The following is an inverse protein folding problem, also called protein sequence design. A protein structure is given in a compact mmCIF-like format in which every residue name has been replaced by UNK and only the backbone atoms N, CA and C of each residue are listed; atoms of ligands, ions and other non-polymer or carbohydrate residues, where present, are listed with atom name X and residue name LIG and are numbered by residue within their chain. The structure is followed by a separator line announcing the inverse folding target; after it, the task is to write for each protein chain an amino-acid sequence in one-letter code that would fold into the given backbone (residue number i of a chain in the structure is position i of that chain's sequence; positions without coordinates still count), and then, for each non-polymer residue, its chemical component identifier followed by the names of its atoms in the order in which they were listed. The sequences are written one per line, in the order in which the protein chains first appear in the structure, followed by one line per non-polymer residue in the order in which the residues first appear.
data_IF_028129863597
#
_entry.id   IF_028129863597
#
_cell.length_a   1.000
_cell.length_b   1.000
_cell.length_c   1.000
_cell.angle_alpha   90.00
_cell.angle_beta   90.00
_cell.angle_gamma   90.00
#
_symmetry.space_group_name_H-M   'P 1'
#
loop_
_entity.id
_entity.type
_entity.pdbx_description
1 polymer ?
#
# COMPACT_ATOMS: atom_id res chain seq x y z
N UNK A 1 6.90 -7.67 -7.89
CA UNK A 1 5.65 -7.01 -8.78
C UNK A 1 5.03 -5.65 -8.37
N UNK A 2 4.84 -5.22 -9.22
CA UNK A 2 3.99 -3.72 -9.43
C UNK A 2 2.59 -3.53 -10.32
N UNK A 3 1.54 -3.26 -9.99
CA UNK A 3 0.53 -3.50 -10.85
C UNK A 3 0.51 -1.80 -11.38
N UNK A 4 0.94 -2.02 -12.54
CA UNK A 4 -0.01 -0.52 -13.81
C UNK A 4 -1.42 -0.44 -13.78
N UNK A 5 -1.69 0.90 -12.97
CA UNK A 5 -3.48 0.68 -13.73
C UNK A 5 -3.50 2.74 -14.21
N UNK A 6 -4.53 2.61 -15.17
CA UNK A 6 -5.13 3.83 -15.85
C UNK A 6 -6.53 3.61 -15.87
N UNK A 7 -7.59 4.67 -15.02
CA UNK A 7 -8.94 3.85 -14.92
C UNK A 7 -9.53 5.36 -15.09
N UNK A 8 -9.84 5.95 -16.00
CA UNK A 8 -10.63 7.24 -16.24
C UNK A 8 -10.03 8.56 -15.38
N UNK A 9 -8.64 8.42 -16.17
CA UNK A 9 -8.05 9.76 -15.38
C UNK A 9 -7.21 9.40 -14.49
N UNK A 10 -7.40 8.59 -13.54
CA UNK A 10 -6.29 7.98 -12.24
C UNK A 10 -5.23 7.26 -12.86
N UNK A 11 -3.74 7.57 -13.01
CA UNK A 11 -2.96 6.65 -13.26
C UNK A 11 -1.71 5.89 -12.45
N UNK A 12 -0.66 5.24 -12.19
CA UNK A 12 -0.29 4.62 -11.71
C UNK A 12 0.46 3.26 -11.38
N UNK A 13 1.26 2.88 -10.72
CA UNK A 13 1.49 2.01 -10.35
C UNK A 13 2.50 1.23 -9.25
N UNK A 14 1.24 0.73 -8.36
CA UNK A 14 1.32 -0.27 -6.78
C UNK A 14 1.92 -1.06 -6.66
N UNK A 15 2.69 -1.23 -5.65
CA UNK A 15 3.61 -2.44 -5.27
C UNK A 15 2.61 -2.97 -4.65
N UNK A 16 1.35 -2.72 -3.91
CA UNK A 16 0.83 -2.86 -2.74
C UNK A 16 -0.37 -3.92 -3.50
N UNK A 17 -0.64 -5.36 -3.25
CA UNK A 17 -2.03 -6.07 -3.07
C UNK A 17 -2.39 -6.09 -2.28
N UNK A 18 -3.65 -5.16 -2.16
CA UNK A 18 -4.51 -5.18 -1.03
C UNK A 18 -5.29 -6.92 -1.33
N UNK A 19 -5.83 -7.43 -1.99
CA UNK A 19 -6.09 -8.48 -2.62
C UNK A 19 -6.52 -9.10 -3.77
N UNK A 20 -6.02 -10.14 -3.77
CA UNK A 20 -6.37 -11.44 -5.00
C UNK A 20 -7.15 -12.37 -4.55
N UNK A 21 -7.96 -12.75 -5.31
CA UNK A 21 -8.63 -13.87 -4.95
C UNK A 21 -8.63 -14.85 -6.53
N UNK A 22 -8.74 -16.18 -6.37
CA UNK A 22 -8.29 -17.10 -7.30
C UNK A 22 -9.00 -18.25 -7.24
N UNK A 23 -10.29 -18.59 -7.49
CA UNK A 23 -10.96 -20.03 -6.79
C UNK A 23 -11.29 -19.76 -5.40
N UNK A 24 -10.90 -21.05 -4.45
CA UNK A 24 -10.93 -20.60 -3.14
C UNK A 24 -9.35 -19.87 -2.63
N UNK A 25 -8.50 -19.55 -3.29
CA UNK A 25 -7.22 -19.05 -2.90
C UNK A 25 -7.29 -17.44 -2.86
N UNK A 26 -6.97 -16.64 -1.08
CA UNK A 26 -6.58 -15.51 -1.52
C UNK A 26 -5.29 -15.32 -0.96
N UNK A 27 -5.23 -14.16 -1.44
CA UNK A 27 -3.67 -13.34 -1.65
C UNK A 27 -3.89 -11.80 -1.13
N UNK A 28 -3.02 -11.51 -0.23
CA UNK A 28 -2.68 -10.01 0.20
C UNK A 28 -1.26 -9.49 0.17
N UNK A 29 -0.50 -8.38 -0.17
CA UNK A 29 0.74 -8.14 -0.05
C UNK A 29 0.45 -6.64 0.87
N UNK A 30 0.78 -6.96 2.39
CA UNK A 30 1.04 -5.65 3.06
C UNK A 30 2.82 -5.43 2.64
N UNK A 31 2.63 -3.36 2.21
CA UNK A 31 3.75 -2.95 2.63
C UNK A 31 3.36 -1.85 3.63
N UNK A 32 4.77 -1.69 4.49
CA UNK A 32 5.08 -0.61 5.21
C UNK A 32 6.08 -0.53 6.11
N UNK A 33 6.97 0.41 6.63
CA UNK A 33 8.04 0.49 6.88
C UNK A 33 9.13 1.38 5.75
N UNK A 34 9.43 1.66 5.18
CA UNK A 34 10.26 2.13 4.03
C UNK A 34 11.46 2.98 4.40
N UNK A 35 12.60 2.47 3.64
CA UNK A 35 14.15 3.54 3.47
C UNK A 35 14.37 3.65 1.78
N UNK A 36 15.23 4.37 1.90
CA UNK A 36 15.76 4.97 0.50
C UNK A 36 16.47 4.21 0.32
N UNK A 37 16.79 3.38 -0.91
CA UNK A 37 17.87 3.26 -2.15
C UNK A 37 19.10 4.03 -1.98
N UNK A 38 20.51 3.51 -1.90
CA UNK A 38 21.43 4.02 -2.17
C UNK A 38 22.17 3.37 -3.65
N UNK A 39 22.71 4.37 -4.16
CA UNK A 39 23.60 3.65 -5.44
C UNK A 39 24.73 2.77 -5.10
N UNK A 40 25.40 3.48 -3.61
CA UNK A 40 26.73 2.47 -3.57
C UNK A 40 25.86 1.35 -3.05
N UNK A 41 26.26 -0.13 -2.95
CA UNK A 41 25.56 -1.03 -3.19
C UNK A 41 26.21 -1.73 -1.27
N UNK A 42 27.24 -1.35 -0.44
CA UNK A 42 27.62 -1.29 0.59
C UNK A 42 26.44 -0.19 1.44
N UNK A 43 26.06 0.64 1.31
CA UNK A 43 25.21 0.98 1.94
C UNK A 43 24.17 0.97 1.81
N UNK A 44 23.39 0.44 0.46
CA UNK A 44 22.01 0.36 0.31
C UNK A 44 22.07 -1.29 1.07
N UNK A 45 22.69 -2.05 1.26
CA UNK A 45 22.77 -2.90 2.52
C UNK A 45 22.70 -2.96 3.17
N UNK A 46 23.11 -1.75 3.85
CA UNK A 46 23.26 -0.73 5.97
C UNK A 46 21.88 -0.62 5.65
N UNK A 47 21.44 0.17 4.52
CA UNK A 47 19.95 0.75 4.79
C UNK A 47 18.91 -0.64 4.96
N UNK A 48 19.06 -1.45 4.45
CA UNK A 48 18.30 -2.66 4.39
C UNK A 48 18.66 -3.13 5.62
N UNK A 49 19.23 -3.31 6.38
CA UNK A 49 19.82 -3.88 8.00
C UNK A 49 19.32 -3.01 8.63
N UNK A 50 19.27 -1.64 8.77
CA UNK A 50 18.96 -0.37 9.64
C UNK A 50 17.22 -0.68 9.65
N UNK A 51 16.35 -0.77 8.00
CA UNK A 51 14.86 -1.02 7.92
C UNK A 51 14.16 -2.21 8.57
N UNK A 52 15.34 -3.66 8.86
CA UNK A 52 14.83 -5.01 9.56
C UNK A 52 14.85 -4.59 11.02
N UNK A 53 15.83 -3.86 11.27
CA UNK A 53 16.06 -3.26 12.79
C UNK A 53 15.37 -1.92 13.42
N UNK A 54 14.97 -1.25 12.48
CA UNK A 54 14.08 -0.91 12.73
C UNK A 54 12.98 -0.46 13.95
N UNK A 55 12.66 -0.94 15.01
CA UNK A 55 11.23 -0.76 16.21
C UNK A 55 10.13 0.04 15.71
N UNK A 56 10.29 1.57 14.85
CA UNK A 56 9.38 2.22 14.88
C UNK A 56 8.75 1.58 13.48
N UNK A 57 9.93 0.94 12.35
CA UNK A 57 9.32 0.60 11.18
C UNK A 57 8.67 -0.75 11.28
N UNK A 58 8.36 -1.60 12.46
CA UNK A 58 8.78 -2.95 12.82
C UNK A 58 7.10 -3.06 13.09
N UNK A 59 6.64 -1.45 14.31
CA UNK A 59 5.44 -1.18 14.63
C UNK A 59 4.21 -0.95 13.64
N UNK A 60 4.87 -0.15 12.74
CA UNK A 60 4.14 0.40 11.81
C UNK A 60 3.58 -0.86 10.55
N UNK A 61 4.58 -1.88 10.77
CA UNK A 61 4.68 -3.17 9.94
C UNK A 61 3.30 -4.03 9.98
N UNK A 62 3.94 -4.26 11.42
CA UNK A 62 2.48 -5.05 12.48
C UNK A 62 1.15 -4.31 12.59
N UNK A 63 1.09 -3.04 12.67
CA UNK A 63 -0.35 -2.45 12.70
C UNK A 63 -0.72 -2.79 11.20
N UNK A 64 -0.06 -2.70 10.07
CA UNK A 64 -0.63 -3.39 8.93
C UNK A 64 -1.04 -4.41 8.61
N UNK A 65 -0.41 -5.30 8.87
CA UNK A 65 -0.44 -6.68 8.81
C UNK A 65 -1.23 -7.19 9.82
N UNK A 66 -1.69 -6.69 10.64
CA UNK A 66 -2.56 -7.28 11.91
C UNK A 66 -3.86 -6.79 11.45
N UNK A 67 -4.18 -5.59 10.66
CA UNK A 67 -5.26 -5.16 9.99
C UNK A 67 -6.03 -5.97 8.95
N UNK A 68 -4.60 -6.74 8.34
CA UNK A 68 -5.76 -7.49 7.24
C UNK A 68 -5.43 -8.45 7.62
N UNK A 69 -5.00 -9.51 8.63
CA UNK A 69 -4.62 -10.57 9.05
C UNK A 69 -6.16 -11.44 9.90
N UNK A 70 -6.24 -9.81 10.74
CA UNK A 70 -7.93 -10.05 11.78
C UNK A 70 -8.98 -9.90 10.32
N UNK A 71 -8.99 -9.39 9.18
CA UNK A 71 -10.22 -9.59 8.61
C UNK A 71 -10.27 -10.32 7.66
N UNK A 72 -9.34 -10.85 7.10
CA UNK A 72 -8.97 -12.11 6.20
C UNK A 72 -9.33 -13.33 7.29
N UNK A 73 -8.86 -13.56 8.24
CA UNK A 73 -9.30 -14.98 9.47
C UNK A 73 -10.38 -15.17 9.34
N UNK A 74 -11.29 -14.51 9.36
CA UNK A 74 -13.04 -14.20 9.48
C UNK A 74 -13.96 -14.83 8.52
N UNK A 75 -12.91 -14.71 7.10
CA UNK A 75 -13.32 -15.43 6.00
C UNK A 75 -12.52 -16.53 5.11
N UNK A 76 -11.42 -17.03 6.20
CA UNK A 76 -10.99 -18.00 5.90
C UNK A 76 -10.64 -19.46 6.21
N UNK A 77 -10.33 -20.30 6.46
CA UNK A 77 -10.92 -21.85 6.99
C UNK A 77 -8.89 -22.14 7.48
N UNK A 78 -8.31 -21.51 6.62
CA UNK A 78 -6.61 -21.46 6.47
C UNK A 78 -6.21 -20.56 6.09
N UNK A 79 -4.86 -19.77 6.98
CA UNK A 79 -4.71 -18.27 6.72
C UNK A 79 -3.13 -18.64 7.06
N UNK A 80 -1.80 -18.27 6.60
CA UNK A 80 -0.69 -18.21 6.69
C UNK A 80 -0.58 -16.70 6.63
N UNK A 81 0.12 -16.26 8.03
CA UNK A 81 0.52 -15.23 8.18
C UNK A 81 2.57 -15.35 8.68
N UNK A 82 2.94 -14.75 7.98
CA UNK A 82 4.43 -14.84 8.24
C UNK A 82 4.48 -14.32 9.29
N UNK A 83 5.75 -14.78 10.04
CA UNK A 83 5.77 -14.29 11.78
C UNK A 83 7.12 -12.59 11.23
N UNK A 84 7.67 -12.65 10.08
CA UNK A 84 8.33 -11.83 10.25
C UNK A 84 8.35 -11.35 8.30
N UNK A 85 8.62 -9.99 8.28
CA UNK A 85 8.37 -9.25 7.12
C UNK A 85 10.02 -9.61 6.20
N UNK A 86 9.62 -9.58 4.96
CA UNK A 86 11.06 -9.75 4.10
C UNK A 86 10.60 -8.40 3.52
N UNK A 87 11.99 -8.25 3.18
CA UNK A 87 12.69 -7.02 2.28
C UNK A 87 12.18 -7.17 0.23
N UNK A 88 11.41 -6.16 0.64
CA UNK A 88 10.57 -5.93 -0.78
C UNK A 88 11.73 -4.85 -1.70
N UNK A 89 12.79 -4.66 -2.31
CA UNK A 89 13.33 -3.87 -3.29
C UNK A 89 12.79 -3.45 -4.40
N UNK A 90 12.44 -2.33 -4.58
CA UNK A 90 12.07 -1.24 -5.56
C UNK A 90 12.92 -0.06 -6.09
N UNK A 91 13.00 0.44 -7.07
CA UNK A 91 14.05 1.24 -7.94
C UNK A 91 14.51 1.96 -7.15
N UNK A 92 13.68 2.80 -6.05
CA UNK A 92 14.43 4.41 -5.23
C UNK A 92 14.44 3.93 -3.79
N UNK A 93 13.68 3.03 -3.47
CA UNK A 93 12.94 2.31 -1.96
C UNK A 93 12.95 0.79 -1.52
N UNK A 94 13.44 0.41 -0.21
CA UNK A 94 12.75 -1.02 0.29
C UNK A 94 11.97 -0.79 1.43
N UNK A 95 11.09 -1.67 1.46
CA UNK A 95 9.47 -1.89 1.97
C UNK A 95 10.03 -2.99 3.10
N UNK A 96 9.29 -2.96 4.17
CA UNK A 96 9.31 -4.97 4.54
C UNK A 96 7.93 -4.59 3.91
N UNK A 97 7.81 -6.03 3.82
CA UNK A 97 6.36 -6.76 2.99
C UNK A 97 6.23 -7.95 3.73
N UNK A 98 5.32 -8.19 3.97
CA UNK A 98 4.38 -9.44 4.07
C UNK A 98 3.60 -10.33 2.93
N UNK A 99 3.25 -11.76 2.36
CA UNK A 99 2.51 -11.80 1.63
C UNK A 99 1.56 -12.87 2.65
N UNK A 100 0.49 -12.61 3.15
CA UNK A 100 -0.77 -13.42 3.47
C UNK A 100 -1.67 -13.96 2.71
N UNK A 101 -1.67 -15.36 2.69
CA UNK A 101 -2.31 -16.79 1.99
C UNK A 101 -2.75 -16.93 2.76
N UNK A 102 -4.23 -17.43 2.06
CA UNK A 102 -5.61 -18.03 2.65
C UNK A 102 -6.43 -19.03 1.87
N UNK A 103 -7.23 -19.55 2.63
CA UNK A 103 -8.15 -20.76 2.08
C UNK A 103 -9.50 -20.15 2.18
N UNK A 104 -10.24 -19.26 1.46
CA UNK A 104 -11.71 -18.75 1.78
C UNK A 104 -12.58 -20.50 2.31
N UNK A 105 -13.05 -19.82 3.10
CA UNK A 105 -14.32 -21.08 3.80
C UNK A 105 -15.48 -20.94 2.94
N UNK A 106 -15.75 -20.04 2.46
CA UNK A 106 -17.35 -19.89 1.39
C UNK A 106 -16.60 -19.45 0.11
N UNK A 107 -17.63 -19.14 -0.65
CA UNK A 107 -17.32 -18.98 -2.09
C UNK A 107 -17.91 -17.28 -2.35
N UNK A 108 -16.71 -16.38 -1.97
CA UNK A 108 -17.38 -14.62 -1.24
C UNK A 108 -16.60 -14.31 -2.91
N UNK A 109 -17.31 -12.79 -3.32
CA UNK A 109 -16.65 -12.06 -4.52
C UNK A 109 -15.23 -11.62 -4.14
N UNK A 110 -14.03 -10.91 -4.85
CA UNK A 110 -13.73 -10.85 -4.74
C UNK A 110 -13.61 -8.66 -3.98
N UNK A 111 -14.50 -8.35 -4.39
CA UNK A 111 -15.56 -7.08 -3.90
C UNK A 111 -16.03 -7.34 -2.61
N UNK A 112 -16.82 -8.13 -2.38
CA UNK A 112 -16.66 -8.75 -1.11
C UNK A 112 -15.60 -8.30 0.26
N UNK A 113 -14.57 -9.42 -0.20
CA UNK A 113 -13.38 -9.35 0.40
C UNK A 113 -12.74 -7.74 0.59
N UNK A 114 -12.55 -7.16 -0.45
CA UNK A 114 -12.45 -5.28 -0.57
C UNK A 114 -12.73 -4.87 0.98
N UNK A 115 -14.36 -4.61 0.39
CA UNK A 115 -15.38 -4.08 1.35
C UNK A 115 -14.87 -4.30 2.80
N UNK A 116 -14.56 -5.65 3.19
CA UNK A 116 -14.26 -5.78 4.90
C UNK A 116 -12.78 -5.49 5.12
N UNK A 117 -11.69 -5.37 3.49
CA UNK A 117 -10.54 -5.21 4.19
C UNK A 117 -9.97 -3.70 3.76
N UNK A 118 -11.09 -3.13 2.97
CA UNK A 118 -10.84 -1.39 2.90
C UNK A 118 -11.44 -0.40 3.93
N UNK A 119 -10.67 0.58 4.51
CA UNK A 119 -9.61 0.89 4.01
C UNK A 119 -8.80 0.25 5.61
N UNK A 120 -7.18 -0.41 5.18
CA UNK A 120 -6.36 -0.98 5.79
C UNK A 120 -5.73 0.01 6.76
N UNK A 121 -5.08 -0.42 7.73
CA UNK A 121 -4.21 0.31 8.65
C UNK A 121 -3.27 1.03 7.65
N UNK A 122 -2.48 0.38 6.66
CA UNK A 122 -1.30 0.87 5.66
C UNK A 122 -1.61 2.66 5.22
N UNK A 123 -2.89 2.24 5.27
CA UNK A 123 -3.50 3.74 4.40
C UNK A 123 -3.98 4.38 5.24
N UNK A 124 -4.98 4.49 6.42
CA UNK A 124 -5.80 4.99 6.78
C UNK A 124 -5.26 4.70 8.54
N UNK A 125 -5.27 3.94 9.08
CA UNK A 125 -4.56 3.90 9.92
C UNK A 125 -5.67 3.11 11.25
N UNK A 126 -5.11 3.11 12.61
CA UNK A 126 -5.97 1.79 13.41
C UNK A 126 -6.05 2.41 14.75
N UNK A 127 -7.11 2.88 15.46
CA UNK A 127 -8.02 2.59 15.21
C UNK A 127 -8.77 3.06 13.47
N UNK A 128 -9.85 2.14 12.84
CA UNK A 128 -9.52 2.62 11.65
C UNK A 128 -10.95 4.39 11.30
N UNK A 129 -12.04 4.49 12.14
CA UNK A 129 -12.97 5.36 12.37
C UNK A 129 -12.32 6.50 12.96
N UNK A 130 -11.30 6.68 14.12
CA UNK A 130 -10.90 7.65 14.86
C UNK A 130 -9.74 8.34 13.62
N UNK A 131 -8.93 7.36 13.00
CA UNK A 131 -8.32 7.64 12.10
C UNK A 131 -8.28 8.38 11.12
N UNK A 132 -9.60 7.85 10.20
CA UNK A 132 -10.38 8.35 9.14
C UNK A 132 -10.57 9.84 9.38
N UNK A 133 -11.36 10.25 10.52
CA UNK A 133 -11.83 11.62 10.78
C UNK A 133 -10.22 12.43 11.18
N UNK A 134 -9.19 11.86 11.66
CA UNK A 134 -8.24 12.67 11.69
C UNK A 134 -7.44 13.32 10.56
N UNK A 135 -7.35 11.94 9.74
CA UNK A 135 -7.21 12.75 8.10
C UNK A 135 -7.72 13.50 7.88
N UNK A 136 -9.33 13.52 7.83
CA UNK A 136 -10.17 14.37 7.09
C UNK A 136 -9.58 15.42 7.62
N UNK A 137 -9.33 15.46 8.89
CA UNK A 137 -9.24 17.30 9.47
C UNK A 137 -7.87 17.87 9.25
N UNK A 138 -7.20 16.95 9.50
CA UNK A 138 -5.66 17.40 8.89
C UNK A 138 -4.78 17.50 7.33
N UNK A 139 -5.21 16.31 6.53
CA UNK A 139 -5.02 16.71 4.95
C UNK A 139 -5.15 17.83 4.45
N UNK A 140 -6.06 18.64 4.73
CA UNK A 140 -6.46 19.48 4.16
C UNK A 140 -6.67 19.28 2.30
N UNK A 141 -7.13 18.43 2.40
CA UNK A 141 -7.60 17.72 0.91
C UNK A 141 -8.51 16.38 1.13
N UNK A 142 -9.18 16.17 -0.03
CA UNK A 142 -10.63 14.67 -0.61
C UNK A 142 -8.95 14.06 -1.60
N UNK A 143 -8.68 13.00 -0.57
CA UNK A 143 -7.96 11.84 -1.71
C UNK A 143 -8.53 11.58 -2.70
N UNK A 144 -10.10 11.35 -2.66
CA UNK A 144 -10.67 10.81 -4.09
C UNK A 144 -10.34 9.39 -4.17
N UNK A 145 -10.01 9.64 -5.16
CA UNK A 145 -9.80 7.78 -5.69
C UNK A 145 -8.35 7.42 -4.87
N UNK A 146 -7.79 8.59 -4.53
CA UNK A 146 -6.24 8.27 -3.90
C UNK A 146 -6.35 7.44 -2.96
N UNK A 147 -5.46 5.90 -2.62
CA UNK A 147 -5.25 5.07 -1.17
C UNK A 147 -6.67 4.24 -1.62
N UNK A 148 -7.58 4.03 -2.67
CA UNK A 148 -8.22 3.19 -2.79
C UNK A 148 -8.30 1.97 -3.10
N UNK A 149 -8.74 1.27 -3.41
CA UNK A 149 -8.83 -0.02 -4.09
C UNK A 149 -9.02 -0.23 -6.14
N UNK A 150 -8.09 -0.23 -6.30
CA UNK A 150 -7.91 -0.63 -8.28
C UNK A 150 -7.66 -1.39 -8.96
N UNK A 151 -8.29 -2.33 -9.43
CA UNK A 151 -8.04 -3.40 -9.89
C UNK A 151 -8.99 -4.40 -10.98
N UNK A 152 -9.63 -5.67 -11.13
CA UNK A 152 -10.35 -5.94 -11.57
C UNK A 152 -11.40 -7.00 -11.06
N UNK A 153 -12.17 -7.80 -11.48
CA UNK A 153 -13.14 -8.92 -11.34
C UNK A 153 -13.64 -9.70 -12.89
N UNK A 154 -13.98 -10.98 -12.91
CA UNK A 154 -14.34 -11.75 -13.73
C UNK A 154 -16.02 -12.35 -12.93
N UNK A 155 -16.38 -12.57 -13.88
CA UNK A 155 -17.83 -12.86 -13.93
C UNK A 155 -17.84 -14.51 -13.09
N UNK A 156 -16.21 -15.02 -12.39
CA UNK A 156 -16.38 -16.37 -11.33
C UNK A 156 -16.88 -15.09 -10.12
N UNK A 157 -16.06 -13.85 -9.89
CA UNK A 157 -16.11 -13.36 -8.46
C UNK A 157 -14.40 -13.42 -8.13
N UNK A 158 -13.66 -14.10 -9.35
CA UNK A 158 -12.13 -14.22 -9.11
C UNK A 158 -11.18 -12.60 -9.23
N UNK A 159 -10.82 -12.08 -9.01
CA UNK A 159 -9.85 -10.39 -9.50
C UNK A 159 -8.59 -10.30 -8.45
N UNK A 160 -8.18 -9.45 -9.00
CA UNK A 160 -6.91 -9.27 -8.54
C UNK A 160 -6.90 -7.18 -8.18
N UNK A 161 -7.07 -6.67 -6.69
CA UNK A 161 -6.80 -4.93 -6.28
C UNK A 161 -5.49 -4.72 -5.87
N UNK A 162 -5.27 -4.00 -6.43
CA UNK A 162 -3.80 -3.28 -5.23
C UNK A 162 -4.81 -1.94 -4.66
N UNK A 163 -4.25 -1.41 -4.60
CA UNK A 163 -3.99 0.18 -3.80
C UNK A 163 -3.45 0.92 -4.34
N UNK A 164 -4.44 1.94 -5.29
CA UNK A 164 -3.88 2.94 -5.84
C UNK A 164 -3.09 4.17 -5.08
N UNK A 165 -1.80 3.76 -4.96
CA UNK A 165 -0.34 4.12 -4.80
C UNK A 165 0.37 4.78 -5.78
N UNK A 166 1.06 5.41 -5.57
CA UNK A 166 2.04 6.09 -6.68
C UNK A 166 1.85 6.22 -7.56
N UNK A 167 0.32 7.00 -7.73
CA UNK A 167 -0.45 7.61 -8.56
C UNK A 167 -0.79 8.83 -8.77
N UNK A 168 -1.15 9.05 -9.84
CA UNK A 168 -1.55 10.57 -10.25
C UNK A 168 -2.90 10.46 -10.47
N UNK A 169 -3.18 11.94 -10.42
CA UNK A 169 -5.30 11.67 -11.48
C UNK A 169 -5.00 13.22 -12.27
N UNK A 170 -5.45 13.13 -13.35
CA UNK A 170 -5.52 14.29 -14.57
C UNK A 170 -6.36 15.17 -14.29
N UNK A 171 -6.16 16.24 -14.40
CA UNK A 171 -7.07 17.31 -13.87
C UNK A 171 -8.30 16.94 -14.83
N UNK A 172 -9.50 17.08 -14.36
CA UNK A 172 -10.82 17.33 -15.02
C UNK A 172 -10.76 18.28 -16.50
N UNK A 173 -10.16 19.56 -16.06
CA UNK A 173 -11.16 21.23 -16.65
C UNK A 173 -9.34 21.49 -17.68
N UNK A 174 -8.61 20.87 -16.60
CA UNK A 174 -6.73 20.88 -18.19
C UNK A 174 -6.01 19.44 -17.81
N UNK A 175 -6.44 18.74 -18.76
CA UNK A 175 -5.50 17.40 -19.22
C UNK A 175 -4.41 17.72 -18.64
N UNK A 176 -3.40 19.02 -18.91
CA UNK A 176 -2.19 18.97 -19.00
C UNK A 176 -1.60 18.76 -17.88
N UNK A 177 -2.41 18.93 -16.93
CA UNK A 177 -2.02 19.08 -15.52
C UNK A 177 -2.58 17.34 -15.01
N UNK A 178 -1.74 17.13 -13.93
CA UNK A 178 -1.55 16.09 -12.91
C UNK A 178 -1.79 16.33 -11.62
N UNK A 179 -2.50 15.79 -10.80
CA UNK A 179 -2.26 15.94 -9.23
C UNK A 179 -1.31 15.23 -8.58
N UNK A 180 -0.41 14.90 -8.15
CA UNK A 180 0.34 13.64 -7.65
C UNK A 180 0.28 12.99 -6.62
N UNK A 181 0.00 11.76 -5.66
CA UNK A 181 -0.29 12.15 -4.45
C UNK A 181 1.06 10.89 -3.72
N UNK A 182 1.56 10.82 -2.33
CA UNK A 182 1.94 10.72 -1.47
C UNK A 182 2.14 10.57 0.05
N UNK A 183 1.70 9.79 0.44
CA UNK A 183 1.95 9.56 1.74
C UNK A 183 2.98 8.67 2.93
N UNK A 184 2.89 8.63 3.86
CA UNK A 184 3.67 7.68 4.91
C UNK A 184 2.75 7.64 5.74
N UNK A 185 2.98 6.48 6.75
CA UNK A 185 2.34 6.42 8.24
C UNK A 185 3.05 7.05 9.08
N UNK A 186 2.18 7.09 10.26
CA UNK A 186 3.01 7.95 11.42
C UNK A 186 2.05 7.10 12.54
N UNK A 187 3.30 7.14 13.44
CA UNK A 187 3.16 6.62 14.73
C UNK A 187 3.94 7.35 15.55
N UNK A 188 4.01 6.79 17.06
CA UNK A 188 4.35 7.90 17.76
C UNK A 188 5.83 8.16 18.41
N UNK A 189 6.57 7.41 17.07
CA UNK A 189 8.54 7.62 16.69
C UNK A 189 8.05 8.24 15.77
N UNK A 190 7.22 8.35 14.88
CA UNK A 190 7.66 9.34 13.63
C UNK A 190 8.26 10.75 13.77
N UNK A 191 9.64 10.71 13.41
CA UNK A 191 10.14 12.65 12.88
C UNK A 191 9.21 13.40 11.92
N UNK A 192 8.92 14.26 11.68
CA UNK A 192 8.56 15.17 10.34
C UNK A 192 8.95 15.28 9.45
N UNK A 193 10.26 15.24 10.01
CA UNK A 193 11.35 15.85 8.93
C UNK A 193 11.81 14.47 7.70
N UNK A 194 12.20 13.25 8.35
CA UNK A 194 12.14 11.89 8.07
C UNK A 194 10.82 11.68 7.65
N UNK A 195 9.88 11.72 7.83
CA UNK A 195 8.01 11.59 6.96
C UNK A 195 7.83 12.05 5.96
N UNK A 196 8.56 13.83 5.71
CA UNK A 196 8.16 14.50 4.68
C UNK A 196 8.99 13.82 3.79
N UNK A 197 10.57 13.47 3.97
CA UNK A 197 11.73 12.92 2.92
C UNK A 197 11.03 12.11 2.22
N UNK A 198 10.75 10.75 3.36
CA UNK A 198 9.72 9.58 2.66
C UNK A 198 8.80 9.91 1.88
N UNK A 199 7.87 10.97 2.04
CA UNK A 199 6.93 11.30 0.71
C UNK A 199 7.29 12.22 -0.13
N UNK A 200 7.97 12.30 -0.33
CA UNK A 200 8.97 13.39 -1.71
C UNK A 200 9.86 11.87 -2.15
N UNK A 201 10.19 10.80 -1.54
CA UNK A 201 10.90 9.67 -2.06
C UNK A 201 9.78 8.90 -2.73
N UNK A 202 8.66 8.97 -2.31
CA UNK A 202 7.39 8.39 -2.79
C UNK A 202 7.00 9.30 -4.02
N UNK A 203 7.06 9.79 -4.18
CA UNK A 203 6.49 10.79 -5.43
C UNK A 203 7.42 10.61 -6.86
N UNK A 204 9.12 10.30 -6.45
CA UNK A 204 9.98 10.49 -7.41
C UNK A 204 9.27 9.56 -8.62
N UNK A 205 9.08 8.34 -8.07
CA UNK A 205 8.89 7.38 -9.65
C UNK A 205 7.46 7.56 -10.49
N UNK A 206 6.47 8.60 -10.13
CA UNK A 206 5.84 9.29 -10.95
C UNK A 206 6.25 11.08 -11.57
N UNK A 207 7.39 11.63 -10.92
CA UNK A 207 7.88 12.46 -11.04
C UNK A 207 8.42 12.27 -12.64
N UNK A 208 9.13 11.12 -12.36
CA UNK A 208 10.33 10.55 -13.20
C UNK A 208 9.68 10.10 -14.39
N UNK A 209 8.62 9.17 -14.40
CA UNK A 209 8.03 9.23 -15.50
C UNK A 209 6.81 9.98 -16.07
N UNK A 210 6.66 11.21 -15.76
CA UNK A 210 6.32 12.23 -16.48
C UNK A 210 7.07 13.33 -16.52
N UNK A 211 8.66 13.24 -16.96
CA UNK A 211 9.10 14.08 -17.30
C UNK A 211 9.46 13.78 -19.01
N UNK A 212 9.10 14.70 -19.65
CA UNK A 212 9.70 14.73 -21.24
C UNK A 212 10.83 14.87 -21.04
N UNK A 213 11.51 13.58 -22.03
CA UNK A 213 12.95 13.75 -22.33
C UNK A 213 12.96 15.11 -23.75
#
# INVERSE_FOLDING_TARGET
ECWAFAVDGLVGATPELLVKRKGDVVTSRVLAGTIRRDKDLDKDANLAEKLLASDKDQAEHEYAVSSVAQVLAAHCTDLNVPSHPELLQLANVQHLATDINGRLADRIPVLSLIASLHPTAAVCGTPTERAANLIRSLEGMDRGRYAGPVGWMDAKGDGEFGIALRCGEIDSDDNRKIRLFAGCGLVAGSNPESELAETNAKLEPMRYALRRD
#
